data_IF_169982480833
#
_entry.id   IF_169982480833
#
_cell.length_a   1.000
_cell.length_b   1.000
_cell.length_c   1.000
_cell.angle_alpha   90.00
_cell.angle_beta   90.00
_cell.angle_gamma   90.00
#
_symmetry.space_group_name_H-M   'P 1'
#
loop_
_entity.id
_entity.type
_entity.pdbx_description
1 polymer ?
#
# COMPACT_ATOMS: atom_id res chain seq x y z
N UNK A 1 14.57 -0.13 42.33
CA UNK A 1 13.75 -0.28 41.31
C UNK A 1 14.02 0.40 40.46
N UNK A 2 14.23 0.05 38.91
CA UNK A 2 14.56 0.15 37.71
C UNK A 2 14.28 -0.04 36.67
N UNK A 3 12.81 -0.36 36.99
CA UNK A 3 11.91 -0.57 35.71
C UNK A 3 11.38 0.69 35.75
N UNK A 4 11.09 1.56 34.15
CA UNK A 4 10.32 2.51 33.55
C UNK A 4 9.06 2.24 33.79
N UNK A 5 8.00 2.95 34.80
CA UNK A 5 6.19 3.07 34.69
C UNK A 5 5.70 4.88 34.71
N UNK A 6 4.67 4.93 34.46
CA UNK A 6 3.75 6.11 34.05
C UNK A 6 2.65 5.52 34.91
N UNK A 7 2.09 6.48 35.30
CA UNK A 7 0.75 6.37 36.27
C UNK A 7 -0.18 7.43 35.73
N UNK A 8 -1.52 6.96 35.58
CA UNK A 8 -2.33 8.00 34.93
C UNK A 8 -3.69 8.02 36.11
N UNK A 9 -4.39 9.42 36.47
CA UNK A 9 -5.79 9.43 36.79
C UNK A 9 -5.94 9.17 38.32
N UNK A 10 -6.77 8.64 39.34
CA UNK A 10 -7.09 8.34 40.55
C UNK A 10 -7.77 7.38 40.80
N UNK A 11 -7.90 6.86 41.52
CA UNK A 11 -8.82 5.91 42.66
C UNK A 11 -7.92 4.71 42.80
N UNK A 12 -8.77 3.37 42.96
CA UNK A 12 -8.57 1.63 43.31
C UNK A 12 -6.83 1.71 41.77
N UNK A 13 -6.07 1.15 42.56
CA UNK A 13 -5.20 0.81 41.97
C UNK A 13 -5.61 0.02 40.78
N UNK A 14 -4.96 0.07 39.27
CA UNK A 14 -4.86 -0.97 38.02
C UNK A 14 -3.61 -1.26 37.84
N UNK A 15 -3.16 -2.21 37.34
CA UNK A 15 -1.79 -2.46 36.75
C UNK A 15 -2.01 -3.21 35.28
N UNK A 16 -1.43 -2.62 34.36
CA UNK A 16 -1.28 -3.08 32.74
C UNK A 16 -0.43 -3.95 32.79
N UNK A 17 -0.11 -5.06 32.64
CA UNK A 17 0.75 -5.79 31.92
C UNK A 17 0.80 -6.31 30.67
N UNK A 18 1.78 -5.63 29.82
CA UNK A 18 1.94 -6.23 28.44
C UNK A 18 2.52 -7.48 28.29
N UNK A 19 2.80 -7.85 27.06
CA UNK A 19 3.29 -9.21 26.66
C UNK A 19 4.81 -8.86 25.94
N UNK A 20 5.19 -9.96 26.27
CA UNK A 20 7.16 -9.84 26.40
C UNK A 20 7.63 -9.76 24.65
N UNK A 21 6.95 -9.29 23.72
CA UNK A 21 7.04 -8.68 22.59
C UNK A 21 6.75 -7.04 22.43
N UNK A 22 6.18 -6.18 23.09
CA UNK A 22 5.96 -5.01 23.06
C UNK A 22 6.00 -4.44 24.44
N UNK A 23 5.86 -3.23 24.61
CA UNK A 23 6.11 -2.53 25.70
C UNK A 23 4.95 -1.94 26.47
N UNK A 24 4.52 -0.93 27.01
CA UNK A 24 3.50 -0.64 28.05
C UNK A 24 2.74 0.58 27.56
N UNK A 25 3.42 1.22 26.01
CA UNK A 25 2.72 2.20 24.77
C UNK A 25 1.35 1.18 24.53
N UNK A 26 1.04 -0.19 24.57
CA UNK A 26 0.08 -1.00 24.01
C UNK A 26 -1.36 -0.83 24.46
N UNK A 27 -1.20 0.10 25.87
CA UNK A 27 -2.31 0.63 26.56
C UNK A 27 -2.54 2.23 26.49
N UNK A 28 -2.12 2.43 25.27
CA UNK A 28 -2.17 4.50 25.82
C UNK A 28 -3.57 4.70 25.29
N UNK A 29 -4.05 3.84 24.30
CA UNK A 29 -5.47 4.11 24.14
C UNK A 29 -6.77 3.69 24.95
N UNK A 30 -6.39 2.78 25.52
CA UNK A 30 -7.05 2.67 26.82
C UNK A 30 -7.27 3.33 28.39
N UNK A 31 -5.85 3.70 28.80
CA UNK A 31 -5.71 4.87 29.63
C UNK A 31 -6.79 6.11 29.59
N UNK A 32 -7.11 6.63 28.61
CA UNK A 32 -8.16 7.74 29.06
C UNK A 32 -9.42 7.34 29.25
N UNK A 33 -9.96 6.08 28.94
CA UNK A 33 -11.32 5.35 29.43
C UNK A 33 -10.51 4.80 30.80
N UNK A 34 -9.80 3.80 31.43
CA UNK A 34 -9.68 3.77 32.65
C UNK A 34 -9.35 4.57 33.59
N UNK A 35 -8.60 5.29 33.30
CA UNK A 35 -8.16 6.71 34.30
C UNK A 35 -9.23 7.64 34.87
N UNK A 36 -10.49 7.26 33.96
CA UNK A 36 -11.62 8.27 34.80
C UNK A 36 -12.07 7.41 35.85
N UNK A 37 -11.60 6.52 36.42
CA UNK A 37 -12.29 5.82 37.38
C UNK A 37 -11.20 4.31 38.45
N UNK A 38 -9.88 4.61 37.62
CA UNK A 38 -9.03 3.63 38.05
C UNK A 38 -7.78 4.62 38.53
N UNK A 39 -6.64 4.71 38.84
CA UNK A 39 -5.32 4.64 39.34
C UNK A 39 -4.72 3.85 38.05
N UNK A 40 -4.44 3.99 36.55
CA UNK A 40 -3.88 3.26 35.79
C UNK A 40 -2.40 3.15 36.27
N UNK A 41 -1.37 2.37 36.62
CA UNK A 41 -0.04 2.06 36.40
C UNK A 41 -0.09 0.74 35.10
N UNK A 42 1.04 2.00 34.19
CA UNK A 42 1.75 0.76 33.19
C UNK A 42 3.43 0.62 33.48
N UNK A 43 4.03 -0.19 32.98
CA UNK A 43 5.38 -0.16 33.19
C UNK A 43 6.18 -1.08 32.22
N UNK A 44 7.04 -1.29 31.94
CA UNK A 44 7.87 -1.78 31.01
C UNK A 44 8.53 -2.78 31.46
N UNK A 45 8.34 -4.17 31.06
CA UNK A 45 8.95 -5.04 31.79
C UNK A 45 10.54 -5.18 31.35
N UNK A 46 11.36 -6.15 32.14
CA UNK A 46 12.97 -6.17 31.31
C UNK A 46 13.35 -6.64 30.30
N UNK A 47 14.30 -5.77 29.56
CA UNK A 47 14.21 -5.68 28.02
C UNK A 47 12.87 -5.61 27.11
N UNK A 48 12.29 -4.72 27.61
CA UNK A 48 11.36 -3.71 27.01
C UNK A 48 11.07 -2.75 27.05
N UNK A 49 10.70 -1.65 26.30
CA UNK A 49 10.47 -0.36 26.07
C UNK A 49 11.69 0.63 26.98
N UNK A 50 11.82 1.54 27.92
CA UNK A 50 12.55 2.17 28.36
C UNK A 50 13.48 1.22 29.48
N UNK A 51 12.64 0.25 30.09
CA UNK A 51 13.03 -0.51 31.10
C UNK A 51 14.79 -1.39 30.63
N UNK A 52 15.89 -1.51 31.18
CA UNK A 52 16.96 -2.26 30.92
C UNK A 52 17.00 -3.41 31.11
N UNK A 53 17.86 -4.12 29.94
CA UNK A 53 17.93 -5.36 29.33
C UNK A 53 18.24 -6.45 30.86
N UNK A 54 17.36 -7.85 30.74
CA UNK A 54 17.75 -8.21 32.02
C UNK A 54 19.36 -8.83 32.11
N UNK A 55 19.92 -8.86 33.24
CA UNK A 55 21.09 -9.20 34.05
C UNK A 55 20.96 -10.50 34.00
N UNK A 56 19.85 -11.13 34.53
CA UNK A 56 19.41 -12.80 34.96
C UNK A 56 18.09 -13.32 34.16
N UNK A 57 18.04 -13.78 34.22
CA UNK A 57 16.38 -14.75 33.75
C UNK A 57 15.17 -13.94 34.25
N UNK A 58 14.36 -13.37 33.48
CA UNK A 58 13.40 -12.75 33.38
C UNK A 58 12.39 -13.35 34.42
N UNK A 59 12.25 -12.25 35.59
CA UNK A 59 11.03 -12.83 36.46
C UNK A 59 10.02 -11.66 36.77
N UNK A 60 9.08 -11.67 35.99
CA UNK A 60 7.85 -10.80 35.59
C UNK A 60 7.12 -10.44 37.20
N UNK A 61 7.47 -11.54 37.86
CA UNK A 61 6.19 -11.68 39.08
C UNK A 61 7.15 -10.80 40.46
N UNK A 62 8.39 -10.85 40.43
CA UNK A 62 9.24 -10.93 41.46
C UNK A 62 9.53 -9.12 40.87
N UNK A 63 9.39 -8.90 39.65
CA UNK A 63 9.57 -7.34 39.18
C UNK A 63 8.55 -6.32 39.75
N UNK A 64 7.15 -7.10 39.23
CA UNK A 64 5.93 -6.93 39.30
C UNK A 64 5.57 -6.67 40.99
N UNK A 65 6.58 -7.17 41.79
CA UNK A 65 6.39 -7.28 43.20
C UNK A 65 6.93 -5.69 43.79
N UNK A 66 8.33 -6.18 43.35
CA UNK A 66 9.38 -5.08 43.88
C UNK A 66 8.94 -3.53 42.96
N UNK A 67 7.81 -3.46 41.81
CA UNK A 67 7.45 -2.23 41.70
C UNK A 67 6.27 -1.20 42.36
N UNK A 68 4.90 -2.80 42.91
CA UNK A 68 4.05 -2.85 43.99
C UNK A 68 4.31 -1.80 45.31
N UNK A 69 5.77 -2.82 45.71
CA UNK A 69 6.11 -2.37 47.19
C UNK A 69 7.26 -0.92 47.05
N UNK A 70 7.59 -0.38 45.84
CA UNK A 70 8.12 0.79 45.85
C UNK A 70 6.94 1.86 46.04
N UNK A 71 5.75 1.69 45.01
CA UNK A 71 4.91 2.22 44.80
C UNK A 71 4.21 2.02 45.93
N UNK A 72 4.54 1.57 47.01
CA UNK A 72 3.33 1.29 47.92
C UNK A 72 2.00 1.13 48.47
N UNK A 73 1.85 -0.10 47.36
CA UNK A 73 0.79 0.02 46.94
C UNK A 73 0.33 -1.67 47.63
N UNK A 74 -1.13 -1.40 48.63
CA UNK A 74 -1.55 -3.04 49.20
C UNK A 74 -2.21 -3.64 48.58
N UNK A 75 -3.33 -3.20 47.64
CA UNK A 75 -3.85 -4.07 46.56
C UNK A 75 -4.97 -3.23 45.27
N UNK A 76 -4.14 -4.19 44.39
CA UNK A 76 -4.22 -3.46 42.78
C UNK A 76 -4.77 -4.91 42.32
N UNK A 77 -5.64 -4.28 41.19
CA UNK A 77 -6.03 -4.90 40.15
C UNK A 77 -5.48 -5.27 39.02
N UNK A 78 -4.80 -6.87 38.62
CA UNK A 78 -3.63 -6.61 37.72
C UNK A 78 -4.75 -6.92 36.35
N UNK A 79 -4.17 -6.63 35.15
CA UNK A 79 -5.04 -7.23 33.92
C UNK A 79 -4.08 -6.93 33.25
N UNK A 80 -3.47 -8.49 31.71
CA UNK A 80 -3.08 -8.79 30.84
C UNK A 80 -3.70 -9.13 29.74
N UNK A 81 -2.99 -8.91 28.48
CA UNK A 81 -2.93 -8.89 27.30
C UNK A 81 -2.83 -9.99 26.90
N UNK A 82 -2.49 -11.28 27.10
CA UNK A 82 -2.19 -12.99 26.54
C UNK A 82 -2.67 -13.71 28.04
N UNK A 83 -2.95 -15.08 27.08
CA UNK A 83 -3.76 -15.98 27.36
C UNK A 83 -2.85 -16.82 29.21
N UNK A 84 -3.92 -17.29 29.69
CA UNK A 84 -3.77 -17.97 31.19
C UNK A 84 -2.53 -18.15 31.33
N UNK A 85 -1.30 -18.85 30.82
CA UNK A 85 -0.65 -20.07 30.96
C UNK A 85 0.88 -19.11 31.43
N UNK A 86 1.05 -17.59 31.85
CA UNK A 86 2.30 -17.13 32.60
C UNK A 86 2.32 -16.98 33.67
N UNK A 87 0.76 -17.30 35.03
CA UNK A 87 0.61 -17.14 36.22
C UNK A 87 1.49 -18.35 36.81
N UNK A 88 1.47 -19.11 36.17
CA UNK A 88 1.59 -20.68 37.19
C UNK A 88 2.91 -20.90 37.49
N UNK A 89 3.91 -19.94 37.83
CA UNK A 89 5.02 -20.12 38.44
C UNK A 89 5.06 -19.20 39.89
N UNK A 90 3.96 -18.75 40.51
CA UNK A 90 4.06 -18.28 41.68
C UNK A 90 4.15 -19.58 42.79
N UNK A 91 5.31 -19.94 43.44
CA UNK A 91 4.94 -21.39 44.63
C UNK A 91 4.66 -20.21 45.64
N UNK A 92 3.01 -21.13 46.22
CA UNK A 92 2.58 -20.58 47.37
C UNK A 92 2.81 -21.88 48.27
N UNK A 93 3.40 -21.35 49.53
CA UNK A 93 3.52 -22.64 50.35
C UNK A 93 2.93 -23.20 51.40
N UNK A 94 2.94 -24.41 51.67
CA UNK A 94 1.77 -25.32 52.70
C UNK A 94 0.41 -25.59 52.53
N UNK A 95 -0.12 -26.84 52.19
CA UNK A 95 -0.68 -27.62 52.91
C UNK A 95 -1.46 -28.68 52.16
N UNK A 96 -1.01 -29.67 52.67
CA UNK A 96 -2.08 -31.21 52.40
C UNK A 96 -1.49 -32.15 51.69
N UNK A 97 -0.85 -33.49 50.98
CA UNK A 97 -0.21 -34.49 50.29
C UNK A 97 -1.39 -34.69 49.70
N UNK A 98 -2.66 -35.23 50.32
CA UNK A 98 -3.86 -35.62 49.85
C UNK A 98 -4.31 -34.78 48.81
N UNK A 99 -3.97 -33.19 48.60
CA UNK A 99 -4.41 -33.28 47.16
C UNK A 99 -3.75 -33.10 45.96
N UNK A 100 -2.46 -33.60 46.23
CA UNK A 100 -1.25 -33.80 45.10
C UNK A 100 -1.56 -34.91 44.37
N UNK A 101 -2.14 -36.16 45.30
CA UNK A 101 -2.10 -37.21 44.59
C UNK A 101 -3.81 -37.57 44.08
N UNK A 102 -4.78 -36.97 44.24
CA UNK A 102 -6.30 -36.86 43.23
C UNK A 102 -5.83 -35.86 42.54
N UNK A 103 -5.10 -34.37 42.82
CA UNK A 103 -4.96 -34.00 41.64
C UNK A 103 -3.96 -34.70 40.47
N UNK A 104 -3.05 -35.37 40.91
CA UNK A 104 -2.10 -35.76 40.08
C UNK A 104 -3.26 -37.05 39.30
N UNK A 105 -4.23 -37.53 39.85
CA UNK A 105 -5.29 -39.06 39.03
C UNK A 105 -5.75 -38.13 38.13
N UNK A 106 -6.46 -37.02 38.69
CA UNK A 106 -7.12 -36.15 37.59
C UNK A 106 -6.81 -35.48 36.40
N UNK A 107 -5.64 -35.46 36.50
CA UNK A 107 -4.34 -34.90 35.85
C UNK A 107 -4.11 -35.93 34.77
N UNK A 108 -4.33 -37.78 35.14
CA UNK A 108 -4.09 -38.65 34.27
C UNK A 108 -4.95 -38.56 33.65
N UNK A 109 -6.36 -38.74 34.10
CA UNK A 109 -7.24 -39.16 33.46
C UNK A 109 -7.58 -38.17 32.46
N UNK A 110 -7.35 -36.63 32.83
CA UNK A 110 -7.70 -36.03 31.43
C UNK A 110 -6.51 -35.88 30.73
N UNK A 111 -5.28 -35.96 30.69
CA UNK A 111 -4.07 -36.08 29.68
C UNK A 111 -4.30 -37.62 29.23
N UNK A 112 -5.14 -38.31 29.60
CA UNK A 112 -5.60 -39.16 28.55
C UNK A 112 -6.70 -39.44 27.79
N UNK A 113 -7.73 -38.91 28.43
CA UNK A 113 -8.62 -38.15 27.02
C UNK A 113 -7.97 -37.00 26.22
N UNK A 114 -7.23 -36.21 26.42
CA UNK A 114 -6.55 -35.49 25.55
C UNK A 114 -5.57 -36.39 24.31
N UNK A 115 -4.88 -37.59 25.26
CA UNK A 115 -4.18 -38.42 24.32
C UNK A 115 -4.17 -38.73 23.40
N UNK A 116 -5.89 -39.59 23.35
CA UNK A 116 -6.62 -40.31 23.01
C UNK A 116 -7.74 -39.34 21.15
N UNK A 117 -7.81 -37.93 21.59
CA UNK A 117 -8.29 -36.97 21.13
C UNK A 117 -7.21 -35.97 20.22
N UNK A 118 -6.11 -36.12 20.30
CA UNK A 118 -4.78 -35.10 20.10
C UNK A 118 -4.91 -35.06 18.67
N UNK A 119 -5.03 -36.06 17.84
CA UNK A 119 -5.42 -36.31 16.39
C UNK A 119 -6.09 -35.19 16.20
N UNK A 120 -7.66 -35.71 16.89
CA UNK A 120 -8.62 -34.44 16.12
C UNK A 120 -8.71 -33.06 16.57
N UNK A 121 -8.15 -33.05 17.98
CA UNK A 121 -7.82 -31.32 18.17
C UNK A 121 -6.88 -30.50 17.30
N UNK A 122 -5.75 -31.54 16.79
CA UNK A 122 -5.19 -30.71 15.56
C UNK A 122 -5.56 -30.91 13.91
N UNK A 123 -6.83 -31.43 14.25
CA UNK A 123 -7.60 -31.43 12.75
C UNK A 123 -8.33 -30.19 12.72
N UNK A 124 -9.05 -30.07 13.97
CA UNK A 124 -9.51 -29.11 13.98
C UNK A 124 -9.24 -27.49 13.95
N UNK A 125 -8.03 -27.62 14.43
CA UNK A 125 -7.31 -26.28 14.47
C UNK A 125 -6.73 -25.76 13.05
N UNK A 126 -5.97 -27.49 12.60
CA UNK A 126 -6.08 -27.27 10.95
C UNK A 126 -7.12 -26.61 10.28
N UNK A 127 -8.36 -27.30 10.13
CA UNK A 127 -9.15 -27.02 9.56
C UNK A 127 -9.77 -25.37 9.92
N UNK A 128 -9.94 -24.83 10.96
CA UNK A 128 -9.94 -23.34 11.08
C UNK A 128 -9.09 -22.42 10.71
N UNK A 129 -7.66 -22.77 11.12
CA UNK A 129 -6.64 -22.31 9.89
C UNK A 129 -6.76 -22.29 8.68
N UNK A 130 -7.28 -23.58 7.85
CA UNK A 130 -7.18 -23.43 6.62
C UNK A 130 -8.54 -22.77 6.08
N UNK A 131 -9.35 -22.34 6.72
CA UNK A 131 -10.57 -21.55 6.69
C UNK A 131 -10.58 -20.34 6.74
N UNK A 132 -9.47 -19.86 8.07
CA UNK A 132 -9.22 -18.60 7.72
C UNK A 132 -8.50 -17.99 7.16
N UNK A 133 -7.35 -18.94 6.60
CA UNK A 133 -6.40 -18.78 5.36
C UNK A 133 -7.26 -18.62 3.87
N UNK A 134 -8.38 -19.48 3.73
CA UNK A 134 -9.10 -19.11 3.19
C UNK A 134 -10.00 -18.09 2.61
N UNK A 135 -10.61 -17.22 4.09
CA UNK A 135 -11.57 -15.98 4.23
C UNK A 135 -10.31 -15.43 3.66
N UNK A 136 -9.23 -15.09 4.22
CA UNK A 136 -8.56 -13.83 3.84
C UNK A 136 -8.01 -13.80 2.74
N UNK A 137 -7.55 -14.99 1.99
CA UNK A 137 -7.62 -15.11 0.18
C UNK A 137 -8.33 -14.81 -0.54
N UNK A 138 -9.87 -14.94 -0.15
CA UNK A 138 -10.93 -14.54 -0.75
C UNK A 138 -11.20 -12.77 -0.66
N UNK A 139 -10.75 -12.55 0.20
CA UNK A 139 -10.99 -10.85 0.26
C UNK A 139 -9.67 -10.06 -0.15
N UNK A 140 -8.61 -10.54 -0.25
CA UNK A 140 -7.10 -10.40 -0.58
C UNK A 140 -7.22 -10.51 -2.19
N UNK A 141 -8.28 -11.23 -2.86
CA UNK A 141 -8.57 -11.57 -3.81
C UNK A 141 -9.70 -10.71 -5.14
N UNK A 142 -10.74 -10.29 -3.98
CA UNK A 142 -11.41 -9.17 -3.96
C UNK A 142 -10.76 -7.78 -4.47
N UNK A 143 -10.16 -7.33 -2.92
CA UNK A 143 -9.26 -6.25 -3.00
C UNK A 143 -8.23 -6.12 -4.35
N UNK A 144 -7.34 -7.04 -4.76
CA UNK A 144 -7.26 -7.05 -6.04
C UNK A 144 -7.61 -6.90 -7.11
N UNK A 145 -8.96 -7.48 -7.48
CA UNK A 145 -9.82 -7.24 -8.61
C UNK A 145 -9.99 -5.67 -8.45
N UNK A 146 -10.90 -4.99 -7.59
CA UNK A 146 -11.20 -3.87 -7.36
C UNK A 146 -9.97 -2.85 -7.94
N UNK A 147 -8.71 -3.54 -7.43
CA UNK A 147 -7.40 -2.61 -7.32
C UNK A 147 -7.11 -2.26 -8.93
N UNK A 148 -7.44 -3.36 -9.64
CA UNK A 148 -7.34 -3.99 -10.95
C UNK A 148 -8.44 -2.98 -11.67
N UNK A 149 -9.58 -3.08 -11.43
CA UNK A 149 -10.72 -2.39 -12.07
C UNK A 149 -10.45 -0.79 -12.39
N UNK A 150 -10.13 -0.34 -10.81
CA UNK A 150 -9.54 1.07 -10.66
C UNK A 150 -8.30 1.41 -11.62
N UNK A 151 -7.26 0.35 -11.90
CA UNK A 151 -6.33 0.58 -12.53
C UNK A 151 -6.44 1.07 -14.18
N UNK A 152 -7.60 0.30 -14.73
CA UNK A 152 -7.80 -0.17 -16.09
C UNK A 152 -8.14 1.19 -15.96
N UNK A 153 -9.69 1.78 -15.51
CA UNK A 153 -10.75 2.87 -15.18
C UNK A 153 -9.57 3.72 -15.95
N UNK A 154 -8.68 4.20 -14.69
CA UNK A 154 -7.86 5.68 -14.57
C UNK A 154 -7.27 5.32 -15.78
N UNK A 155 -6.17 4.41 -16.58
CA UNK A 155 -5.55 3.71 -17.17
C UNK A 155 -6.25 4.60 -18.78
N UNK A 156 -7.68 4.07 -18.82
CA UNK A 156 -8.15 4.16 -20.27
C UNK A 156 -8.54 5.67 -19.80
N UNK A 157 -8.84 6.16 -18.94
CA UNK A 157 -9.03 7.85 -19.00
C UNK A 157 -7.87 8.77 -19.20
N UNK A 158 -6.50 8.28 -19.08
CA UNK A 158 -5.66 8.94 -19.90
C UNK A 158 -6.05 8.97 -21.13
N UNK A 159 -5.66 7.35 -21.69
CA UNK A 159 -5.60 7.58 -23.14
C UNK A 159 -6.92 7.77 -23.83
N UNK A 160 -8.07 8.00 -23.22
CA UNK A 160 -9.23 9.08 -23.76
C UNK A 160 -8.96 10.45 -23.80
N UNK A 161 -8.39 11.09 -22.80
CA UNK A 161 -8.12 12.47 -23.03
C UNK A 161 -7.18 12.26 -24.14
N UNK A 162 -6.24 11.53 -24.49
CA UNK A 162 -5.43 11.83 -25.28
C UNK A 162 -5.71 11.51 -26.99
N UNK A 163 -6.63 10.80 -27.34
CA UNK A 163 -7.40 10.21 -28.52
C UNK A 163 -8.30 11.55 -28.28
N UNK A 164 -8.92 12.01 -27.60
CA UNK A 164 -9.92 13.34 -27.76
C UNK A 164 -9.20 14.40 -27.89
N UNK A 165 -8.11 14.92 -27.69
CA UNK A 165 -7.06 16.07 -27.73
C UNK A 165 -7.01 16.25 -29.36
N UNK A 166 -6.43 14.60 -30.08
CA UNK A 166 -5.62 14.59 -31.34
C UNK A 166 -7.55 14.35 -32.69
N UNK A 167 -8.48 13.96 -31.86
CA UNK A 167 -9.32 14.39 -32.76
C UNK A 167 -9.95 15.42 -32.89
N UNK A 168 -10.26 16.30 -31.54
CA UNK A 168 -10.09 17.82 -31.58
C UNK A 168 -9.50 18.38 -32.42
N UNK A 169 -7.73 18.65 -32.42
CA UNK A 169 -7.08 18.87 -33.34
C UNK A 169 -7.08 18.87 -34.75
N UNK A 170 -7.15 17.56 -35.35
CA UNK A 170 -7.96 17.16 -36.35
C UNK A 170 -8.95 17.77 -37.29
N UNK A 171 -9.91 17.89 -36.13
CA UNK A 171 -11.18 18.47 -36.74
C UNK A 171 -10.92 20.11 -36.89
N UNK A 172 -10.64 20.93 -35.50
CA UNK A 172 -10.67 21.95 -35.58
C UNK A 172 -9.63 23.12 -35.79
N UNK A 173 -8.27 22.37 -35.97
CA UNK A 173 -6.78 22.61 -36.21
C UNK A 173 -6.08 22.43 -37.34
N UNK A 174 -6.31 21.36 -37.94
CA UNK A 174 -5.16 20.93 -38.88
C UNK A 174 -6.21 20.76 -40.52
N UNK A 175 -7.60 20.26 -40.39
CA UNK A 175 -8.52 20.86 -41.18
C UNK A 175 -9.02 22.54 -41.43
N UNK A 176 -8.12 23.20 -40.73
CA UNK A 176 -8.50 24.65 -40.45
C UNK A 176 -6.81 25.31 -40.87
N UNK A 177 -6.32 24.70 -41.48
CA UNK A 177 -5.07 24.89 -41.82
C UNK A 177 -4.19 25.51 -40.88
N UNK A 178 -3.84 25.08 -39.28
CA UNK A 178 -3.73 25.39 -38.25
C UNK A 178 -3.41 26.86 -37.72
N UNK A 179 -5.19 27.23 -38.19
CA UNK A 179 -5.15 28.83 -37.53
C UNK A 179 -5.75 28.88 -35.91
N UNK A 180 -5.35 30.08 -35.57
CA UNK A 180 -5.78 30.28 -34.20
C UNK A 180 -5.12 29.07 -33.46
N UNK A 181 -3.80 29.17 -33.23
CA UNK A 181 -3.02 28.14 -32.64
C UNK A 181 -3.45 28.28 -30.55
N UNK A 182 -3.25 30.05 -30.47
CA UNK A 182 -3.56 30.24 -29.23
C UNK A 182 -4.90 29.70 -28.53
N UNK A 183 -6.20 29.43 -29.39
CA UNK A 183 -6.61 28.52 -28.56
C UNK A 183 -7.30 27.19 -28.10
N UNK A 184 -5.52 26.74 -28.77
CA UNK A 184 -5.80 24.88 -28.61
C UNK A 184 -4.55 25.06 -27.93
N UNK A 185 -3.61 26.18 -27.40
CA UNK A 185 -2.05 26.04 -26.53
C UNK A 185 -2.63 25.47 -25.22
N UNK A 186 -3.35 25.51 -24.42
CA UNK A 186 -4.11 25.23 -22.82
C UNK A 186 -4.24 23.92 -22.97
N UNK A 187 -5.02 23.38 -24.39
CA UNK A 187 -5.23 21.88 -24.41
C UNK A 187 -4.08 20.94 -24.14
N UNK A 188 -3.32 21.27 -25.67
CA UNK A 188 -1.70 21.08 -25.91
C UNK A 188 -1.25 20.41 -24.45
N UNK A 189 -0.45 21.88 -24.13
CA UNK A 189 0.27 21.72 -23.22
C UNK A 189 -0.40 21.06 -21.86
N UNK A 190 -1.75 21.22 -21.16
CA UNK A 190 -2.24 20.29 -20.21
C UNK A 190 -2.00 18.95 -20.88
N UNK A 191 -2.57 18.45 -22.05
CA UNK A 191 -2.67 17.15 -22.13
C UNK A 191 -0.98 16.70 -22.23
N UNK A 192 -0.01 17.32 -22.69
CA UNK A 192 1.07 16.64 -23.31
C UNK A 192 1.77 16.70 -22.05
N UNK A 193 2.11 17.49 -21.00
CA UNK A 193 2.33 17.70 -19.50
C UNK A 193 1.78 16.78 -18.52
N UNK A 194 0.44 16.56 -18.41
CA UNK A 194 -0.23 15.58 -18.15
C UNK A 194 -0.46 14.16 -18.10
N UNK A 195 0.04 13.95 -18.90
CA UNK A 195 0.35 12.18 -19.43
C UNK A 195 1.44 11.99 -18.87
N UNK A 196 1.42 11.38 -17.68
CA UNK A 196 1.98 10.64 -16.74
C UNK A 196 2.24 9.19 -17.39
N UNK A 197 0.99 8.57 -17.53
CA UNK A 197 0.81 6.88 -17.64
C UNK A 197 1.16 6.86 -16.50
N UNK A 198 1.51 4.84 -16.98
CA UNK A 198 1.97 4.08 -15.44
C UNK A 198 3.65 4.25 -16.21
N UNK A 199 4.46 3.70 -15.19
CA UNK A 199 5.64 3.30 -15.33
C UNK A 199 6.42 2.08 -15.80
N UNK A 200 5.57 2.21 -17.55
CA UNK A 200 6.16 1.47 -18.13
C UNK A 200 6.50 1.88 -19.55
N UNK A 201 7.04 0.63 -20.30
CA UNK A 201 7.72 1.07 -21.89
C UNK A 201 6.44 2.02 -22.78
N UNK A 202 5.28 1.40 -22.57
CA UNK A 202 4.42 1.85 -23.33
C UNK A 202 3.88 3.45 -23.19
N UNK A 203 3.50 3.57 -22.15
CA UNK A 203 3.31 5.03 -21.64
C UNK A 203 4.55 6.13 -21.25
N UNK A 204 5.71 5.64 -21.20
CA UNK A 204 7.13 6.56 -21.29
C UNK A 204 7.24 6.43 -22.64
N UNK A 205 7.20 5.65 -23.58
CA UNK A 205 7.51 6.10 -24.89
C UNK A 205 6.21 6.90 -25.31
N UNK A 206 5.00 6.88 -24.69
CA UNK A 206 4.16 7.73 -25.81
C UNK A 206 3.96 9.06 -25.08
N UNK A 207 4.71 9.55 -23.63
CA UNK A 207 5.05 10.52 -22.94
C UNK A 207 6.39 11.51 -23.48
N UNK A 208 7.33 10.41 -24.26
CA UNK A 208 8.13 11.26 -24.71
C UNK A 208 7.63 11.79 -26.43
N UNK A 209 7.21 10.80 -26.92
CA UNK A 209 6.20 11.29 -27.59
C UNK A 209 5.90 12.85 -28.00
N UNK A 210 5.45 13.20 -26.60
CA UNK A 210 4.30 14.29 -26.68
C UNK A 210 5.18 15.28 -26.05
N UNK A 211 6.12 14.86 -25.55
CA UNK A 211 7.13 15.92 -24.41
C UNK A 211 7.95 16.15 -25.47
N UNK A 212 8.43 15.40 -26.49
CA UNK A 212 10.13 15.73 -27.09
C UNK A 212 9.83 16.04 -28.90
N UNK A 213 8.38 15.47 -29.38
CA UNK A 213 8.00 15.61 -30.40
C UNK A 213 6.76 16.71 -30.91
N UNK A 214 5.99 16.07 -30.18
CA UNK A 214 4.58 16.51 -30.61
C UNK A 214 4.19 18.36 -29.89
N UNK A 215 4.87 18.66 -28.83
CA UNK A 215 4.52 19.81 -28.03
C UNK A 215 5.45 20.94 -29.10
N UNK A 216 7.08 20.49 -28.92
CA UNK A 216 8.02 21.63 -30.02
C UNK A 216 7.30 21.96 -31.32
N UNK A 217 6.51 20.96 -31.77
CA UNK A 217 5.99 21.34 -33.45
C UNK A 217 4.74 22.47 -32.82
N UNK A 218 4.37 21.42 -31.92
CA UNK A 218 2.79 22.33 -31.58
C UNK A 218 3.02 23.88 -31.33
N UNK A 219 4.42 24.02 -30.33
CA UNK A 219 4.76 25.62 -29.90
C UNK A 219 5.43 26.23 -31.21
N UNK A 220 6.14 25.55 -32.13
CA UNK A 220 6.92 26.36 -33.67
C UNK A 220 5.37 26.46 -34.91
N UNK A 221 4.36 25.86 -34.61
CA UNK A 221 3.04 26.10 -35.45
C UNK A 221 2.54 27.21 -35.09
N UNK A 222 2.68 27.24 -33.33
CA UNK A 222 2.17 28.69 -32.59
C UNK A 222 2.88 29.85 -32.28
N UNK A 223 3.98 30.40 -33.25
CA UNK A 223 4.47 31.39 -32.78
C UNK A 223 3.92 32.62 -33.61
N UNK A 224 4.71 33.80 -33.24
CA UNK A 224 3.87 34.71 -33.38
C UNK A 224 4.41 35.53 -34.90
N UNK A 225 5.84 35.19 -35.16
CA UNK A 225 6.34 35.47 -36.64
C UNK A 225 6.02 34.24 -37.29
N UNK A 226 5.24 33.15 -37.39
CA UNK A 226 5.20 32.29 -38.11
C UNK A 226 5.77 30.72 -37.73
N UNK A 227 5.92 29.47 -38.28
CA UNK A 227 6.65 28.28 -37.29
C UNK A 227 7.70 28.40 -38.75
N UNK A 228 8.86 28.18 -38.55
CA UNK A 228 9.94 28.65 -38.94
C UNK A 228 10.39 27.69 -41.00
N UNK A 229 9.35 26.80 -40.74
CA UNK A 229 8.75 26.21 -42.02
C UNK A 229 7.11 25.27 -42.00
N UNK A 230 6.63 26.33 -42.35
CA UNK A 230 4.99 25.94 -42.22
C UNK A 230 4.74 24.44 -42.93
N UNK A 231 5.25 23.99 -44.35
CA UNK A 231 5.22 23.15 -44.99
C UNK A 231 5.70 21.90 -43.97
N UNK A 232 6.45 22.05 -43.74
CA UNK A 232 7.25 20.76 -42.85
C UNK A 232 6.97 20.45 -41.30
N UNK A 233 6.49 21.54 -40.48
CA UNK A 233 5.87 21.33 -39.60
C UNK A 233 4.40 21.08 -39.34
N UNK A 234 3.88 21.52 -40.39
CA UNK A 234 2.50 21.17 -40.51
C UNK A 234 1.91 19.80 -41.11
N UNK A 235 3.12 19.10 -41.86
CA UNK A 235 3.03 17.94 -42.15
C UNK A 235 3.53 16.60 -40.87
N UNK A 236 4.68 17.32 -40.15
CA UNK A 236 5.30 16.40 -38.95
C UNK A 236 3.91 16.50 -38.06
N UNK A 237 3.57 17.81 -37.94
CA UNK A 237 2.37 17.81 -36.96
C UNK A 237 1.22 16.67 -37.09
N UNK A 238 0.82 16.84 -37.95
CA UNK A 238 -0.18 16.15 -38.81
C UNK A 238 0.47 14.40 -38.60
N UNK A 239 1.09 14.25 -38.98
CA UNK A 239 1.40 12.20 -39.42
C UNK A 239 1.62 12.39 -37.62
N UNK A 240 1.98 13.22 -36.90
CA UNK A 240 2.43 12.56 -35.11
C UNK A 240 0.80 12.34 -34.82
N UNK A 241 -0.04 13.66 -35.37
CA UNK A 241 -1.39 13.37 -34.64
C UNK A 241 -2.03 11.99 -35.13
N UNK A 242 -1.99 11.79 -36.50
CA UNK A 242 -2.92 10.70 -36.44
C UNK A 242 -2.16 9.21 -36.03
N UNK A 243 -1.14 9.58 -35.73
CA UNK A 243 -0.49 7.98 -35.04
C UNK A 243 -0.82 8.23 -33.74
N UNK A 244 -0.69 9.23 -32.72
CA UNK A 244 -1.12 9.49 -31.73
C UNK A 244 -2.83 8.83 -31.12
N UNK A 245 -3.58 9.57 -32.54
CA UNK A 245 -4.66 9.16 -32.39
C UNK A 245 -4.90 7.62 -32.76
N UNK A 246 -4.41 7.07 -33.34
CA UNK A 246 -4.14 5.30 -33.96
C UNK A 246 -3.90 4.98 -32.71
N UNK A 247 -3.07 5.03 -31.98
CA UNK A 247 -2.51 4.11 -30.86
C UNK A 247 -3.51 3.99 -29.06
N UNK A 248 -3.92 5.81 -29.62
CA UNK A 248 -5.27 5.53 -28.54
C UNK A 248 -6.27 5.36 -28.75
N UNK A 249 -6.78 5.35 -30.39
CA UNK A 249 -8.05 4.38 -30.76
C UNK A 249 -7.88 3.30 -30.33
N UNK A 250 -6.89 2.74 -30.74
CA UNK A 250 -6.86 0.61 -30.29
C UNK A 250 -6.94 0.93 -28.85
N UNK A 251 -6.12 1.59 -27.84
CA UNK A 251 -6.42 1.03 -26.54
C UNK A 251 -8.24 1.66 -26.19
N UNK A 252 -8.75 2.51 -26.57
CA UNK A 252 -9.92 2.98 -26.58
C UNK A 252 -10.72 2.12 -26.61
N UNK A 253 -10.77 1.87 -27.63
CA UNK A 253 -11.78 0.66 -28.81
C UNK A 253 -11.47 -1.19 -27.81
N UNK A 254 -10.64 -1.34 -27.53
CA UNK A 254 -10.40 -2.43 -26.62
C UNK A 254 -10.92 -2.78 -26.01
N UNK A 255 -11.68 -4.21 -25.52
CA UNK A 255 -12.86 -4.96 -24.67
C UNK A 255 -12.04 -4.78 -23.41
N UNK A 256 -12.74 -5.05 -22.22
CA UNK A 256 -12.72 -4.84 -20.97
C UNK A 256 -11.54 -5.73 -20.50
N UNK A 257 -11.24 -6.87 -20.89
CA UNK A 257 -10.66 -8.08 -21.10
C UNK A 257 -9.46 -7.95 -21.02
N UNK A 258 -9.32 -7.06 -22.49
CA UNK A 258 -8.30 -6.76 -23.05
C UNK A 258 -7.46 -6.06 -22.87
N UNK A 259 -7.99 -5.46 -22.23
CA UNK A 259 -7.68 -3.73 -21.39
C UNK A 259 -7.15 -4.22 -20.06
N UNK A 260 -7.66 -5.14 -19.30
CA UNK A 260 -6.62 -5.51 -18.34
C UNK A 260 -5.39 -5.97 -18.67
N UNK A 261 -5.12 -6.60 -19.30
CA UNK A 261 -3.63 -7.30 -20.21
C UNK A 261 -2.91 -6.29 -19.76
N UNK A 262 -3.38 -4.97 -20.34
CA UNK A 262 -2.45 -3.87 -20.74
C UNK A 262 -1.74 -3.69 -19.22
N UNK A 263 -1.99 -4.15 -18.10
CA UNK A 263 -1.88 -4.13 -16.85
C UNK A 263 -0.34 -4.73 -16.92
N UNK A 264 -0.44 -6.10 -17.56
CA UNK A 264 0.64 -7.02 -17.76
C UNK A 264 1.63 -6.76 -18.54
N UNK A 265 3.40 -6.13 -18.38
CA UNK A 265 4.16 -5.47 -19.58
C UNK A 265 4.35 -7.36 -20.58
N UNK A 266 4.34 -8.06 -20.01
CA UNK A 266 5.05 -9.67 -21.31
C UNK A 266 3.34 -10.10 -21.88
N UNK A 267 1.77 -9.20 -21.10
CA UNK A 267 1.05 -9.75 -22.77
C UNK A 267 1.61 -9.51 -23.90
N UNK A 268 0.31 -10.25 -24.64
CA UNK A 268 0.79 -9.96 -26.47
C UNK A 268 0.26 -8.59 -26.43
N UNK A 269 -0.91 -8.41 -25.69
CA UNK A 269 -1.77 -7.13 -26.21
C UNK A 269 -0.59 -5.69 -25.34
N UNK A 270 -0.30 -5.82 -24.77
CA UNK A 270 0.63 -4.68 -24.40
C UNK A 270 2.15 -4.50 -25.14
N UNK A 271 2.19 -5.78 -25.59
CA UNK A 271 3.97 -6.39 -26.34
C UNK A 271 3.72 -5.25 -27.78
N UNK A 272 2.56 -5.75 -28.59
CA UNK A 272 2.19 -5.15 -30.04
C UNK A 272 1.76 -3.47 -29.95
N UNK A 273 1.10 -3.09 -28.72
CA UNK A 273 0.55 -1.36 -28.99
C UNK A 273 1.82 -0.50 -28.07
N UNK A 274 2.81 -1.26 -27.16
CA UNK A 274 4.05 -0.52 -27.01
C UNK A 274 5.07 -0.58 -28.02
N UNK A 275 5.23 -1.80 -28.68
CA UNK A 275 6.06 -1.83 -29.71
C UNK A 275 5.16 -0.71 -30.78
N UNK A 276 4.10 -0.59 -30.81
CA UNK A 276 3.88 0.58 -32.26
C UNK A 276 4.09 2.26 -31.40
N UNK A 277 4.03 2.80 -29.91
CA UNK A 277 4.62 4.02 -29.40
C UNK A 277 6.19 3.86 -29.42
N UNK A 278 6.73 2.98 -29.15
CA UNK A 278 8.24 3.13 -29.65
C UNK A 278 8.24 3.49 -30.68
N UNK A 279 7.76 2.19 -31.92
CA UNK A 279 8.62 2.95 -33.58
C UNK A 279 7.83 4.82 -33.49
N UNK A 280 7.01 5.07 -33.32
CA UNK A 280 6.59 6.46 -33.20
C UNK A 280 7.21 7.02 -32.80
N UNK A 281 7.88 6.79 -31.77
CA UNK A 281 8.68 7.91 -30.81
C UNK A 281 10.10 7.76 -31.67
N UNK A 282 10.55 6.77 -31.83
CA UNK A 282 11.78 7.00 -32.29
C UNK A 282 11.91 7.39 -33.70
N UNK A 283 10.32 7.23 -34.25
CA UNK A 283 10.84 7.95 -36.09
C UNK A 283 10.71 9.33 -35.71
N UNK A 284 9.86 9.81 -35.14
CA UNK A 284 9.39 11.59 -34.71
C UNK A 284 10.47 12.19 -34.38
N UNK A 285 11.58 11.59 -32.85
CA UNK A 285 12.43 12.76 -32.59
C UNK A 285 13.55 12.29 -33.15
N UNK A 286 13.78 11.48 -34.28
CA UNK A 286 14.87 12.02 -35.36
C UNK A 286 14.12 12.79 -36.24
N UNK A 287 12.92 12.94 -36.85
CA UNK A 287 12.59 13.97 -37.62
C UNK A 287 12.10 15.65 -37.21
N UNK A 288 11.76 15.39 -35.93
CA UNK A 288 11.54 16.71 -35.47
C UNK A 288 13.39 17.49 -34.62
N UNK A 289 14.09 16.59 -34.41
CA UNK A 289 15.18 16.94 -34.16
C UNK A 289 15.84 17.66 -35.48
N UNK A 290 15.68 16.63 -36.47
CA UNK A 290 16.53 17.20 -38.01
C UNK A 290 15.54 18.23 -38.60
N UNK A 291 14.36 18.51 -38.20
CA UNK A 291 13.43 19.54 -38.51
C UNK A 291 14.36 21.15 -38.36
N UNK A 292 14.22 21.02 -36.48
CA UNK A 292 15.00 22.38 -35.77
C UNK A 292 16.47 22.89 -36.19
N UNK A 293 17.31 21.86 -36.37
CA UNK A 293 18.36 22.03 -36.35
C UNK A 293 18.85 22.42 -38.32
N UNK A 294 17.65 21.99 -38.63
CA UNK A 294 18.01 22.43 -40.57
C UNK A 294 17.21 24.14 -40.61
N UNK A 295 16.22 24.44 -40.03
CA UNK A 295 15.42 25.53 -39.64
C UNK A 295 15.56 26.63 -38.54
N UNK A 296 16.90 26.34 -38.19
CA UNK A 296 17.35 27.35 -36.80
C UNK A 296 18.69 28.31 -37.38
N UNK A 297 19.18 28.46 -38.78
CA UNK A 297 19.57 28.79 -39.33
C UNK A 297 19.88 30.48 -39.85
#
# INVERSE_FOLDING_TARGET
>A
MDLSYSTYGSGSVMVLIHSGEVDSRVWLELIPLLARTYRVVIFDARGTGFSPAPSEPINLVADLLGLLDHLKFNKVTCTHNTSPEFLRSGKATSSSGLSRQRYNDWRRSVMSQFRDHKWMIGCIVMTITLLITAISNAALHKQVNELKKESVESYNAEWYQLYRLTEMLDKYYIENNFENPVRYQLLVNQTAYHFTGRADDLSVNMRNLLVLAYDPLFSDLSREQGPLNKKETSRLFEEINDDIKLISGIIIEMREDEKEKLLDPTSSEFVKISSQAQDAYYQYIKLVDDYFKNNHN
#
